data_IF_737231937950
#
_entry.id   IF_737231937950
#
_cell.length_a   1.000
_cell.length_b   1.000
_cell.length_c   1.000
_cell.angle_alpha   90.00
_cell.angle_beta   90.00
_cell.angle_gamma   90.00
#
_symmetry.space_group_name_H-M   'P 1'
#
loop_
_entity.id
_entity.type
_entity.pdbx_description
1 polymer ?
#
# COMPACT_ATOMS: atom_id res chain seq x y z
N UNK A 1 9.29 21.48 -5.76
CA UNK A 1 9.81 21.01 -6.61
C UNK A 1 10.18 19.59 -6.35
N UNK A 2 9.76 18.80 -7.17
CA UNK A 2 9.66 17.57 -7.03
C UNK A 2 10.69 16.39 -8.07
N UNK A 3 11.83 15.78 -7.78
CA UNK A 3 12.43 15.17 -8.81
C UNK A 3 12.31 13.56 -7.99
N UNK A 4 11.98 12.54 -8.94
CA UNK A 4 12.16 11.31 -8.53
C UNK A 4 12.84 10.26 -9.56
N UNK A 5 13.88 9.27 -8.53
CA UNK A 5 14.77 8.65 -9.10
C UNK A 5 14.56 7.51 -9.34
N UNK A 6 14.48 6.43 -10.34
CA UNK A 6 14.13 5.10 -10.50
C UNK A 6 15.00 4.59 -11.23
N UNK A 7 15.48 3.37 -10.59
CA UNK A 7 16.79 2.60 -11.20
C UNK A 7 15.79 2.15 -12.71
N UNK A 8 14.66 1.57 -12.56
CA UNK A 8 14.60 0.59 -13.84
C UNK A 8 13.58 2.08 -14.79
N UNK A 9 13.62 1.64 -16.29
CA UNK A 9 13.12 2.25 -17.24
C UNK A 9 11.98 2.77 -17.03
N UNK A 10 10.81 2.35 -16.18
CA UNK A 10 9.77 3.22 -15.95
C UNK A 10 9.47 2.83 -14.37
N UNK A 11 8.66 3.86 -14.29
CA UNK A 11 7.91 4.56 -12.67
C UNK A 11 6.96 3.01 -12.40
N UNK A 12 6.79 2.96 -11.05
CA UNK A 12 5.52 2.26 -10.77
C UNK A 12 6.57 1.04 -9.73
N UNK A 13 7.47 0.43 -9.61
CA UNK A 13 8.04 -0.24 -9.03
C UNK A 13 7.09 -1.87 -9.06
N UNK A 14 6.92 -2.38 -7.71
CA UNK A 14 5.98 -3.53 -7.84
C UNK A 14 4.95 -3.28 -8.81
N UNK A 15 3.82 -2.70 -9.08
CA UNK A 15 2.96 -2.42 -9.76
C UNK A 15 3.41 -2.54 -11.58
N UNK A 16 4.68 -2.23 -12.12
CA UNK A 16 5.13 -2.41 -12.86
C UNK A 16 5.77 -3.52 -13.45
N UNK A 17 6.81 -4.22 -12.53
CA UNK A 17 7.51 -5.15 -12.78
C UNK A 17 7.27 -6.70 -11.83
N UNK A 18 6.34 -6.48 -11.09
CA UNK A 18 5.85 -7.43 -10.06
C UNK A 18 4.94 -8.02 -9.92
N UNK A 19 3.98 -7.51 -10.09
CA UNK A 19 2.51 -7.88 -10.00
C UNK A 19 2.12 -8.12 -11.45
N UNK A 20 1.43 -9.50 -11.94
CA UNK A 20 1.25 -10.47 -13.05
C UNK A 20 -0.10 -9.46 -13.48
N UNK A 21 -0.15 -9.35 -14.88
CA UNK A 21 -0.93 -8.12 -15.46
C UNK A 21 -2.34 -8.51 -15.75
N UNK A 22 -2.32 -9.91 -15.45
CA UNK A 22 -3.76 -10.85 -15.12
C UNK A 22 -4.26 -10.29 -13.76
N UNK A 23 -3.66 -10.02 -12.71
CA UNK A 23 -3.89 -8.95 -11.53
C UNK A 23 -4.10 -7.99 -11.80
N UNK A 24 -2.97 -6.92 -12.27
CA UNK A 24 -3.31 -5.74 -12.46
C UNK A 24 -2.59 -5.55 -13.89
N UNK A 25 -3.53 -5.08 -15.21
CA UNK A 25 -3.23 -4.64 -16.40
C UNK A 25 -2.15 -3.31 -16.73
N UNK A 26 -1.14 -3.33 -17.18
CA UNK A 26 -0.01 -2.50 -17.11
C UNK A 26 -1.08 -1.17 -17.91
N UNK A 27 -2.08 -1.33 -18.56
CA UNK A 27 -3.02 0.17 -18.79
C UNK A 27 -3.47 0.87 -17.84
N UNK A 28 -3.53 0.04 -16.73
CA UNK A 28 -4.19 0.37 -15.91
C UNK A 28 -3.12 1.55 -14.87
N UNK A 29 -1.88 0.67 -14.35
CA UNK A 29 -1.01 1.33 -14.07
C UNK A 29 -0.29 2.54 -14.69
N UNK A 30 -0.18 2.09 -16.07
CA UNK A 30 0.14 3.68 -16.57
C UNK A 30 -0.64 4.86 -16.92
N UNK A 31 -2.19 4.28 -16.80
CA UNK A 31 -3.39 5.41 -16.77
C UNK A 31 -2.94 6.13 -15.49
N UNK A 32 -2.67 5.40 -14.25
CA UNK A 32 -2.48 6.12 -13.13
C UNK A 32 -1.33 6.77 -12.83
N UNK A 33 -0.27 6.39 -13.17
CA UNK A 33 0.95 6.87 -13.06
C UNK A 33 0.89 8.20 -13.99
N UNK A 34 0.45 8.73 -15.13
CA UNK A 34 0.38 9.50 -16.03
C UNK A 34 -0.22 10.23 -15.42
N UNK A 35 -1.27 10.42 -14.63
CA UNK A 35 -1.85 11.42 -13.69
C UNK A 35 -0.79 12.36 -12.66
N UNK A 36 -0.07 11.34 -12.42
CA UNK A 36 1.32 11.77 -11.11
C UNK A 36 2.12 12.71 -12.11
N UNK A 37 2.88 11.88 -12.90
CA UNK A 37 3.44 12.97 -14.21
C UNK A 37 3.17 14.56 -14.81
N UNK A 38 1.75 14.50 -15.10
CA UNK A 38 0.98 15.70 -15.43
C UNK A 38 0.84 16.76 -14.10
N UNK A 39 1.46 16.38 -12.78
CA UNK A 39 1.74 16.78 -11.58
C UNK A 39 2.89 17.96 -12.20
N UNK A 40 3.81 17.61 -12.90
CA UNK A 40 4.94 18.49 -13.24
C UNK A 40 6.24 18.20 -12.11
N UNK A 41 5.99 16.52 -11.81
CA UNK A 41 7.40 16.31 -11.16
C UNK A 41 8.59 16.01 -12.16
N UNK A 42 9.48 16.13 -11.47
CA UNK A 42 11.07 15.32 -12.56
C UNK A 42 11.01 13.89 -12.65
N UNK A 43 10.84 13.22 -13.32
CA UNK A 43 11.53 11.70 -12.94
C UNK A 43 12.24 11.54 -14.03
N UNK A 44 13.46 10.98 -13.51
CA UNK A 44 15.07 10.11 -14.27
C UNK A 44 14.72 8.74 -13.91
N UNK A 45 14.57 8.20 -14.57
CA UNK A 45 14.66 6.81 -15.11
C UNK A 45 16.36 6.31 -15.14
N UNK A 46 16.68 5.06 -14.89
CA UNK A 46 17.83 4.64 -15.01
C UNK A 46 18.92 5.11 -14.38
N UNK A 47 18.52 5.56 -13.37
CA UNK A 47 19.48 5.71 -11.50
C UNK A 47 18.97 4.96 -10.80
N UNK A 48 20.50 4.71 -10.05
CA UNK A 48 20.66 3.88 -9.30
C UNK A 48 20.50 4.16 -8.05
N UNK A 49 20.10 4.45 -6.70
CA UNK A 49 20.54 5.04 -5.38
C UNK A 49 21.41 4.00 -4.72
N UNK A 50 22.86 4.70 -4.47
CA UNK A 50 24.31 4.41 -4.24
C UNK A 50 25.27 4.14 -5.37
N UNK A 51 24.78 4.36 -6.80
CA UNK A 51 25.67 4.15 -7.90
C UNK A 51 25.83 4.89 -8.30
N UNK A 52 24.34 5.70 -8.90
CA UNK A 52 24.66 6.65 -9.70
C UNK A 52 24.62 7.87 -8.63
N UNK A 53 24.12 7.88 -7.53
CA UNK A 53 24.05 9.38 -6.72
C UNK A 53 23.66 8.53 -5.60
N UNK A 54 24.50 9.54 -4.17
CA UNK A 54 24.45 9.01 -3.25
C UNK A 54 23.59 9.93 -2.37
N UNK A 55 23.82 9.72 -1.14
CA UNK A 55 22.31 10.47 -0.20
C UNK A 55 23.32 11.80 0.52
N UNK A 56 24.26 11.89 0.28
CA UNK A 56 24.89 12.95 0.65
C UNK A 56 25.05 14.09 -0.24
N UNK A 57 25.17 13.59 -1.54
CA UNK A 57 24.70 14.44 -2.73
C UNK A 57 23.66 15.05 -2.65
N UNK A 58 22.61 13.92 -2.49
CA UNK A 58 20.94 14.71 -2.49
C UNK A 58 20.63 15.25 -1.52
N UNK A 59 21.47 15.39 -0.20
CA UNK A 59 20.95 16.26 0.85
C UNK A 59 21.81 17.27 0.86
N UNK A 60 22.73 17.71 -0.09
CA UNK A 60 22.99 19.18 -0.45
C UNK A 60 22.33 19.64 -1.67
N UNK A 61 21.49 18.86 -2.31
CA UNK A 61 21.00 19.36 -4.08
C UNK A 61 19.52 19.70 -3.38
N UNK A 62 19.15 19.16 -1.98
CA UNK A 62 17.37 18.88 -1.69
C UNK A 62 16.93 18.96 -0.73
N UNK A 63 16.18 19.67 0.01
CA UNK A 63 15.58 19.65 1.16
C UNK A 63 15.05 18.78 1.69
N UNK A 64 14.91 17.99 1.40
CA UNK A 64 14.08 16.65 2.03
C UNK A 64 14.72 15.51 0.93
N UNK A 65 14.70 14.35 1.37
CA UNK A 65 14.85 12.75 0.72
C UNK A 65 13.89 12.17 1.05
N UNK A 66 13.35 11.42 -0.13
CA UNK A 66 12.74 10.48 0.72
C UNK A 66 13.01 8.72 0.15
N UNK A 67 13.30 8.26 0.78
CA UNK A 67 14.04 6.77 0.30
C UNK A 67 12.81 5.74 0.12
N UNK A 68 12.25 5.11 -0.99
CA UNK A 68 10.89 4.53 -1.37
C UNK A 68 11.50 3.13 -2.09
N UNK A 69 12.45 2.81 -2.08
CA UNK A 69 13.37 1.85 -2.77
C UNK A 69 12.92 0.78 -2.39
N UNK A 70 12.06 0.18 -2.22
CA UNK A 70 11.06 -0.95 -1.63
C UNK A 70 11.79 -1.95 -0.84
N UNK A 71 11.46 -3.25 -0.93
CA UNK A 71 12.01 -3.95 0.05
C UNK A 71 13.37 -4.46 -0.25
N UNK A 72 13.99 -5.30 -1.57
CA UNK A 72 15.27 -5.65 -2.00
C UNK A 72 15.91 -4.34 -1.53
N UNK A 73 15.91 -3.51 -2.13
CA UNK A 73 16.75 -2.00 -1.81
C UNK A 73 17.02 -1.68 -0.59
N UNK A 74 15.88 -1.45 -0.30
CA UNK A 74 15.94 -1.16 1.56
C UNK A 74 17.15 -2.41 2.27
N UNK A 75 17.34 -3.60 2.12
CA UNK A 75 17.95 -4.80 2.42
C UNK A 75 19.07 -4.05 2.00
N UNK A 76 19.65 -3.59 0.61
CA UNK A 76 20.93 -3.67 0.09
C UNK A 76 21.31 -2.66 0.67
N UNK A 77 20.74 -1.25 1.25
CA UNK A 77 21.13 -0.48 1.91
C UNK A 77 21.60 -0.79 3.23
N UNK A 78 20.83 -1.38 4.10
CA UNK A 78 21.06 -1.74 5.01
C UNK A 78 21.96 -2.94 5.56
N UNK A 79 22.98 -3.93 4.25
CA UNK A 79 23.69 -4.62 4.34
C UNK A 79 25.22 -4.26 3.42
N UNK A 80 24.66 -3.36 2.98
CA UNK A 80 26.40 -2.75 2.46
C UNK A 80 26.44 -1.30 3.36
N UNK A 81 26.42 -1.39 4.60
CA UNK A 81 27.38 -1.25 5.62
C UNK A 81 27.62 0.39 5.79
N UNK A 82 27.51 1.46 4.63
CA UNK A 82 27.98 2.24 4.39
C UNK A 82 27.19 3.68 4.86
N UNK A 83 26.12 3.44 4.58
CA UNK A 83 24.92 4.60 5.24
C UNK A 83 24.76 4.83 6.52
N UNK A 84 24.53 5.97 7.17
CA UNK A 84 24.63 6.95 8.20
C UNK A 84 22.90 6.00 8.67
N UNK A 85 22.06 5.85 7.89
CA UNK A 85 21.05 4.84 8.25
C UNK A 85 20.89 3.64 9.36
N UNK A 86 20.04 3.69 10.09
CA UNK A 86 20.37 2.57 10.94
C UNK A 86 19.07 1.01 10.72
N UNK A 87 19.27 0.26 10.38
CA UNK A 87 18.59 -1.13 10.59
C UNK A 87 17.46 -1.04 11.49
N UNK A 88 16.07 -1.65 10.67
CA UNK A 88 14.97 -2.04 12.04
C UNK A 88 15.46 -3.58 12.31
N UNK A 89 14.68 -4.07 12.95
CA UNK A 89 15.05 -5.81 13.56
C UNK A 89 14.32 -6.50 12.70
N UNK A 90 13.98 -5.98 11.34
CA UNK A 90 13.76 -6.96 10.56
C UNK A 90 14.97 -6.61 8.67
N UNK A 91 16.06 -6.28 9.04
CA UNK A 91 16.89 -5.66 8.29
C UNK A 91 16.31 -4.67 7.07
N UNK A 92 15.32 -4.01 7.58
CA UNK A 92 14.68 -2.94 6.99
C UNK A 92 14.96 -1.67 7.09
N UNK A 93 14.95 -0.37 6.30
CA UNK A 93 15.48 0.97 6.67
C UNK A 93 14.73 1.08 8.48
N UNK A 94 15.17 1.40 9.47
CA UNK A 94 14.78 2.04 10.70
C UNK A 94 14.49 3.35 11.09
N UNK A 95 12.73 3.78 11.11
CA UNK A 95 12.35 4.98 11.04
C UNK A 95 11.38 5.04 12.51
N UNK A 96 11.21 6.34 12.78
CA UNK A 96 10.19 6.74 13.63
C UNK A 96 8.94 6.41 13.02
N UNK A 97 8.46 5.68 14.23
CA UNK A 97 6.67 4.96 12.91
C UNK A 97 5.64 6.25 13.06
N UNK A 98 5.99 7.26 14.16
CA UNK A 98 5.15 8.21 13.44
C UNK A 98 5.66 9.23 12.44
N UNK A 99 6.81 9.71 12.37
CA UNK A 99 7.40 10.70 11.36
C UNK A 99 8.30 10.10 10.26
N UNK A 100 8.14 8.67 10.06
CA UNK A 100 8.65 8.23 9.08
C UNK A 100 10.25 8.81 9.25
N UNK A 101 10.54 9.31 9.89
CA UNK A 101 12.04 10.45 10.02
C UNK A 101 13.49 8.63 9.95
N UNK A 102 13.86 8.92 9.38
CA UNK A 102 15.42 8.10 9.46
C UNK A 102 16.01 8.57 10.78
N UNK A 103 17.64 7.73 11.26
CA UNK A 103 18.79 8.47 11.93
C UNK A 103 19.34 9.43 10.94
N UNK A 104 18.70 9.99 10.03
CA UNK A 104 19.90 11.41 9.17
C UNK A 104 18.59 12.71 8.85
N UNK A 105 19.00 13.99 9.78
CA UNK A 105 17.93 15.14 9.29
C UNK A 105 17.94 14.94 8.13
N UNK A 106 16.64 15.25 7.54
CA UNK A 106 16.23 15.73 6.34
C UNK A 106 15.90 14.48 5.23
N UNK A 107 15.97 13.03 5.90
CA UNK A 107 15.92 12.18 5.20
C UNK A 107 14.71 10.86 5.75
N UNK A 108 13.80 10.93 4.91
CA UNK A 108 12.49 9.82 5.64
C UNK A 108 12.39 8.85 5.08
N UNK A 109 12.07 7.92 5.10
CA UNK A 109 11.88 6.43 4.72
C UNK A 109 10.25 5.91 4.49
N UNK A 110 10.07 5.05 3.48
CA UNK A 110 8.14 4.48 3.70
C UNK A 110 8.25 3.51 2.67
N UNK A 111 7.42 2.72 2.60
CA UNK A 111 6.72 1.35 1.98
C UNK A 111 7.48 0.29 2.65
N UNK A 112 7.37 -0.33 1.11
CA UNK A 112 8.23 -1.97 1.71
C UNK A 112 9.70 -1.55 2.10
N UNK A 113 10.59 -0.40 2.34
CA UNK A 113 12.08 -0.49 2.84
C UNK A 113 11.81 -0.60 4.21
N UNK A 114 10.51 0.03 4.54
CA UNK A 114 10.48 -0.04 6.11
C UNK A 114 9.50 -1.19 6.55
N UNK A 115 8.46 -1.45 6.07
CA UNK A 115 7.57 -2.70 6.28
C UNK A 115 8.23 -4.36 6.47
N UNK A 116 9.01 -4.10 5.04
CA UNK A 116 9.08 -5.36 4.82
C UNK A 116 8.54 -5.09 3.48
N UNK A 117 8.15 -6.54 3.05
CA UNK A 117 6.98 -7.02 2.05
C UNK A 117 5.47 -6.97 2.79
N UNK A 118 4.61 -6.06 1.81
CA UNK A 118 3.68 -5.61 2.02
C UNK A 118 2.63 -5.74 1.46
N UNK A 119 1.16 -5.32 1.58
CA UNK A 119 0.42 -5.33 0.89
C UNK A 119 0.60 -3.45 -0.09
N UNK A 120 -0.15 -3.29 -1.11
CA UNK A 120 0.15 -2.11 -2.02
C UNK A 120 -0.30 -1.08 -1.00
N UNK A 121 -1.69 -1.21 -0.29
CA UNK A 121 -2.27 -0.46 0.48
C UNK A 121 -1.21 0.11 1.74
N UNK A 122 -0.74 -0.72 1.84
CA UNK A 122 0.33 -0.51 3.57
C UNK A 122 1.45 0.54 2.87
N UNK A 123 2.45 0.15 1.38
CA UNK A 123 3.06 0.94 0.74
C UNK A 123 2.47 2.48 0.50
N UNK A 124 1.54 2.41 0.04
CA UNK A 124 1.15 3.77 -0.25
C UNK A 124 1.06 4.64 1.26
N UNK A 125 0.41 4.14 2.10
CA UNK A 125 0.32 4.17 3.41
C UNK A 125 1.22 5.05 3.82
N UNK A 126 2.24 4.22 4.03
CA UNK A 126 3.92 4.92 4.85
C UNK A 126 4.61 5.53 3.75
N UNK A 127 3.99 5.64 2.34
CA UNK A 127 4.64 6.60 1.23
C UNK A 127 4.22 8.11 1.69
N UNK A 128 2.66 8.04 1.71
CA UNK A 128 1.82 9.08 2.15
C UNK A 128 2.79 10.29 3.45
N UNK A 129 2.73 8.81 4.75
CA UNK A 129 3.31 9.46 5.73
C UNK A 129 4.64 10.17 5.68
N UNK A 130 5.36 9.63 4.89
CA UNK A 130 6.63 10.09 4.41
C UNK A 130 7.03 11.24 4.05
N UNK A 131 6.21 11.05 2.68
CA UNK A 131 5.88 12.99 2.59
C UNK A 131 5.39 13.86 3.00
N UNK A 132 4.46 13.72 3.86
CA UNK A 132 3.46 14.23 4.87
C UNK A 132 4.89 15.15 5.96
N UNK A 133 5.81 13.99 5.90
CA UNK A 133 6.84 14.29 7.12
C UNK A 133 7.93 15.29 6.46
N UNK A 134 8.37 15.26 5.45
CA UNK A 134 9.02 15.56 4.36
C UNK A 134 8.34 17.08 4.12
N UNK A 135 7.08 17.21 4.06
CA UNK A 135 6.90 18.38 3.61
C UNK A 135 6.63 19.22 4.71
N UNK A 136 6.32 18.48 6.00
CA UNK A 136 6.45 19.02 7.55
C UNK A 136 7.85 19.95 7.55
N UNK A 137 8.96 19.28 7.34
CA UNK A 137 10.40 19.77 7.54
C UNK A 137 10.32 20.56 6.74
N UNK A 138 10.25 20.79 5.47
CA UNK A 138 10.57 21.74 4.51
C UNK A 138 9.80 23.25 4.70
N UNK A 139 8.64 23.24 5.83
CA UNK A 139 8.18 24.24 5.95
C UNK A 139 8.60 24.41 7.69
N UNK A 140 9.47 23.85 8.13
CA UNK A 140 9.72 24.15 9.16
C UNK A 140 8.75 23.76 10.73
N UNK A 141 7.52 22.76 10.06
CA UNK A 141 6.54 22.59 11.36
C UNK A 141 7.22 21.16 12.13
N UNK A 142 7.04 21.04 12.95
CA UNK A 142 6.68 19.64 13.67
C UNK A 142 6.17 18.63 12.91
N UNK A 143 7.45 18.08 12.65
CA UNK A 143 6.82 16.35 11.80
C UNK A 143 5.83 15.47 12.47
N UNK A 144 6.43 15.28 13.93
CA UNK A 144 5.22 14.50 14.67
C UNK A 144 3.75 14.94 15.46
N UNK A 145 3.62 16.51 15.11
CA UNK A 145 2.16 17.40 16.03
C UNK A 145 1.17 16.67 15.28
N UNK A 146 0.09 16.59 16.36
CA UNK A 146 -1.38 15.91 15.61
C UNK A 146 -1.03 14.37 14.96
N UNK A 147 0.01 13.69 15.08
CA UNK A 147 -0.28 12.12 14.28
C UNK A 147 0.14 11.17 15.20
N UNK A 148 -0.37 10.24 15.00
CA UNK A 148 -0.33 9.03 16.11
C UNK A 148 0.69 8.20 15.69
N UNK A 149 1.18 7.06 15.69
CA UNK A 149 1.79 5.66 14.91
C UNK A 149 0.62 4.79 14.62
N UNK A 150 0.99 4.20 13.31
CA UNK A 150 -0.15 3.57 12.54
C UNK A 150 -0.72 2.26 13.62
N UNK A 151 -1.79 2.21 13.31
CA UNK A 151 -2.60 1.26 14.53
C UNK A 151 -2.36 -0.21 13.54
N UNK A 152 -1.96 -0.71 14.45
CA UNK A 152 -1.89 -2.59 13.52
C UNK A 152 -3.17 -2.37 13.40
N UNK A 153 -3.34 -3.45 12.48
CA UNK A 153 -4.44 -4.02 11.73
C UNK A 153 -4.84 -5.05 12.92
N UNK A 154 -6.38 -4.70 13.32
CA UNK A 154 -7.33 -5.53 14.37
C UNK A 154 -7.41 -6.80 14.08
N UNK A 155 -7.48 -7.09 13.04
CA UNK A 155 -7.91 -8.29 12.30
C UNK A 155 -7.81 -9.52 13.19
N UNK A 156 -6.59 -9.80 13.70
CA UNK A 156 -6.37 -11.34 13.96
C UNK A 156 -6.45 -11.39 15.60
N UNK A 157 -6.84 -10.20 16.48
CA UNK A 157 -7.49 -10.29 17.79
C UNK A 157 -8.77 -10.60 17.99
N UNK A 158 -9.85 -10.80 17.61
CA UNK A 158 -11.16 -10.52 17.44
C UNK A 158 -11.75 -12.35 17.44
N UNK A 159 -10.50 -12.96 16.74
CA UNK A 159 -11.24 -14.33 16.79
C UNK A 159 -9.47 -15.54 17.56
N UNK A 160 -10.57 -16.25 18.34
CA UNK A 160 -9.74 -17.46 18.13
C UNK A 160 -9.24 -17.59 17.21
N UNK A 161 -8.21 -18.55 17.25
CA UNK A 161 -7.18 -19.01 15.81
C UNK A 161 -7.86 -20.09 15.44
N UNK A 162 -8.43 -21.17 16.58
CA UNK A 162 -8.70 -22.50 16.23
C UNK A 162 -10.22 -22.25 15.26
N UNK A 163 -11.21 -21.44 16.30
CA UNK A 163 -12.09 -21.13 14.89
C UNK A 163 -11.84 -20.21 13.86
N UNK A 164 -11.22 -19.20 13.82
CA UNK A 164 -10.72 -18.99 12.39
C UNK A 164 -10.29 -20.12 11.37
N UNK A 165 -9.20 -20.67 11.94
CA UNK A 165 -8.80 -22.10 10.88
C UNK A 165 -9.79 -23.05 11.05
N UNK A 166 -11.03 -23.47 11.66
CA UNK A 166 -11.92 -24.06 11.40
C UNK A 166 -12.53 -23.59 10.20
N UNK A 167 -13.22 -22.86 10.64
CA UNK A 167 -13.67 -21.65 8.81
C UNK A 167 -13.07 -21.70 7.50
N UNK A 168 -12.00 -21.73 7.93
CA UNK A 168 -10.67 -21.29 6.83
C UNK A 168 -11.08 -22.71 5.81
N UNK A 169 -10.84 -24.44 6.80
CA UNK A 169 -11.21 -25.10 6.47
C UNK A 169 -12.34 -25.83 5.40
N UNK A 170 -13.32 -25.11 5.94
CA UNK A 170 -14.45 -25.44 5.84
C UNK A 170 -15.22 -24.50 4.49
N UNK A 171 -14.61 -23.56 4.43
CA UNK A 171 -15.02 -22.39 3.12
C UNK A 171 -14.53 -23.15 1.75
N UNK A 172 -15.41 -22.52 0.98
CA UNK A 172 -15.26 -22.86 -0.57
C UNK A 172 -13.85 -22.54 -1.41
N UNK A 173 -13.10 -23.15 -2.04
CA UNK A 173 -11.76 -22.76 -2.49
C UNK A 173 -12.17 -21.68 -3.46
N UNK A 174 -10.80 -20.88 -3.66
CA UNK A 174 -11.19 -19.47 -4.15
C UNK A 174 -11.28 -19.64 -5.85
N UNK A 175 -12.39 -18.88 -6.48
CA UNK A 175 -11.69 -19.09 -8.12
C UNK A 175 -10.95 -18.41 -8.36
N UNK A 176 -9.81 -18.96 -9.34
CA UNK A 176 -9.17 -18.43 -9.46
C UNK A 176 -9.86 -17.06 -11.25
N UNK A 177 -9.80 -16.00 -10.36
CA UNK A 177 -10.44 -15.44 -11.89
C UNK A 177 -9.23 -14.37 -12.37
N UNK A 178 -9.46 -14.24 -13.67
CA UNK A 178 -8.39 -13.29 -14.67
C UNK A 178 -9.68 -12.15 -14.15
N UNK A 179 -8.83 -10.84 -14.08
CA UNK A 179 -9.58 -9.78 -13.72
C UNK A 179 -10.23 -8.92 -14.91
N UNK A 180 -10.25 -9.74 -15.57
CA UNK A 180 -10.76 -9.09 -17.52
C UNK A 180 -12.03 -8.75 -17.45
N UNK A 181 -13.14 -9.91 -17.31
CA UNK A 181 -14.36 -10.13 -17.09
C UNK A 181 -15.13 -9.73 -15.64
N UNK A 182 -15.94 -9.23 -16.16
CA UNK A 182 -17.09 -8.86 -15.00
C UNK A 182 -17.66 -10.67 -14.41
N UNK A 183 -18.00 -10.32 -13.25
CA UNK A 183 -18.22 -11.73 -12.22
C UNK A 183 -19.59 -11.76 -13.21
N UNK A 184 -20.25 -13.19 -13.02
CA UNK A 184 -21.69 -13.58 -12.98
C UNK A 184 -22.31 -13.42 -11.63
N UNK A 185 -23.45 -13.52 -11.76
CA UNK A 185 -24.32 -12.85 -10.41
C UNK A 185 -23.72 -14.75 -9.45
N UNK A 186 -23.66 -15.88 -10.19
CA UNK A 186 -23.11 -17.20 -9.52
C UNK A 186 -21.87 -16.72 -8.48
N UNK A 187 -21.00 -16.35 -9.33
CA UNK A 187 -19.44 -16.43 -9.22
C UNK A 187 -19.72 -15.51 -8.38
N UNK A 188 -20.06 -14.37 -8.11
CA UNK A 188 -20.42 -13.15 -7.00
C UNK A 188 -20.92 -13.61 -5.69
N UNK A 189 -21.62 -14.58 -6.00
CA UNK A 189 -22.37 -14.99 -4.46
C UNK A 189 -21.33 -16.04 -3.98
N UNK A 190 -20.79 -17.03 -4.72
CA UNK A 190 -19.85 -18.29 -4.35
C UNK A 190 -18.26 -17.16 -3.81
N UNK A 191 -17.94 -16.01 -4.18
CA UNK A 191 -16.89 -15.20 -3.78
C UNK A 191 -17.72 -14.87 -1.67
N UNK A 192 -18.74 -14.30 -2.23
CA UNK A 192 -19.64 -13.82 -0.43
C UNK A 192 -19.85 -15.33 0.25
N UNK A 193 -19.95 -16.36 -0.06
CA UNK A 193 -19.66 -17.61 0.31
C UNK A 193 -18.46 -17.90 1.29
N UNK A 194 -17.41 -17.11 0.21
CA UNK A 194 -16.02 -17.85 1.79
C UNK A 194 -15.66 -16.29 2.30
N UNK A 195 -16.40 -15.37 2.80
CA UNK A 195 -16.52 -14.66 3.48
C UNK A 195 -16.67 -15.56 5.03
N UNK A 196 -15.70 -14.99 6.08
CA UNK A 196 -15.52 -16.11 7.76
C UNK A 196 -16.66 -15.90 8.38
N UNK A 197 -17.40 -14.76 7.96
CA UNK A 197 -18.61 -14.55 8.65
C UNK A 197 -18.27 -14.23 10.59
N UNK A 198 -17.01 -13.36 10.73
CA UNK A 198 -16.19 -13.45 11.71
C UNK A 198 -16.92 -12.06 12.97
N UNK A 199 -18.01 -11.62 12.40
CA UNK A 199 -19.00 -10.35 12.91
C UNK A 199 -17.74 -9.48 13.56
N UNK A 200 -16.63 -9.40 12.91
CA UNK A 200 -15.79 -8.43 13.81
C UNK A 200 -16.36 -6.92 13.05
N UNK A 201 -16.94 -6.78 12.35
CA UNK A 201 -16.86 -5.51 11.61
C UNK A 201 -15.89 -4.74 10.99
N UNK A 202 -14.97 -4.87 10.56
CA UNK A 202 -13.55 -4.46 9.56
C UNK A 202 -13.81 -4.48 8.40
N UNK A 203 -14.46 -5.25 8.03
CA UNK A 203 -14.49 -5.43 6.64
C UNK A 203 -15.38 -4.08 6.30
N UNK A 204 -16.45 -3.99 7.30
CA UNK A 204 -17.45 -3.12 6.89
C UNK A 204 -16.79 -1.75 7.77
N UNK A 205 -16.19 -1.50 8.15
CA UNK A 205 -15.80 -0.28 9.01
C UNK A 205 -14.67 0.41 8.37
N UNK A 206 -13.89 -0.35 7.55
CA UNK A 206 -12.37 0.05 6.96
C UNK A 206 -13.06 -0.13 5.59
N UNK A 207 -14.07 -0.46 4.75
CA UNK A 207 -14.18 -0.24 3.59
C UNK A 207 -15.50 1.01 3.65
N UNK A 208 -15.01 2.11 2.81
CA UNK A 208 -15.67 3.37 2.46
C UNK A 208 -17.11 2.74 1.88
N UNK A 209 -17.24 1.95 0.80
CA UNK A 209 -18.21 1.63 0.18
C UNK A 209 -18.97 0.93 0.98
N UNK A 210 -18.67 0.18 1.78
CA UNK A 210 -19.59 -1.00 2.61
C UNK A 210 -20.38 -0.29 3.81
N UNK A 211 -19.28 0.42 4.27
CA UNK A 211 -19.79 1.55 5.48
C UNK A 211 -20.63 2.37 5.18
N UNK A 212 -21.11 3.46 3.83
CA UNK A 212 -21.66 4.08 3.69
C UNK A 212 -23.21 3.35 2.61
N UNK A 213 -22.97 2.11 2.12
CA UNK A 213 -24.02 1.32 1.31
C UNK A 213 -24.33 0.54 2.19
N UNK A 214 -23.90 -0.35 2.36
CA UNK A 214 -23.97 -1.75 3.15
C UNK A 214 -24.58 -1.77 4.36
N UNK A 215 -23.58 -1.11 5.38
CA UNK A 215 -23.79 -1.45 6.71
C UNK A 215 -23.55 -3.02 7.10
N UNK A 216 -22.84 -3.91 5.95
CA UNK A 216 -23.41 -5.18 6.00
C UNK A 216 -21.98 -6.30 5.48
N UNK A 217 -22.19 -7.53 5.99
CA UNK A 217 -20.37 -8.47 5.57
C UNK A 217 -20.56 -8.29 4.08
N UNK A 218 -19.38 -8.90 3.23
CA UNK A 218 -19.31 -9.10 1.99
C UNK A 218 -20.05 -10.30 1.14
N UNK A 219 -20.99 -11.26 2.58
CA UNK A 219 -21.89 -12.09 2.65
C UNK A 219 -23.01 -12.07 1.96
N UNK A 220 -23.09 -10.56 3.12
CA UNK A 220 -25.04 -10.21 3.04
C UNK A 220 -25.07 -9.38 1.98
N UNK A 221 -23.85 -8.66 1.04
CA UNK A 221 -23.56 -7.76 -0.10
C UNK A 221 -24.48 -8.50 -0.85
N UNK A 222 -23.46 -9.28 -1.06
CA UNK A 222 -23.86 -10.54 -2.25
C UNK A 222 -24.89 -11.23 -2.61
N UNK A 223 -25.97 -11.84 -1.31
CA UNK A 223 -26.89 -12.14 -1.18
C UNK A 223 -28.04 -10.91 -1.85
N UNK A 224 -27.60 -9.77 -0.97
CA UNK A 224 -28.97 -8.66 -1.58
C UNK A 224 -28.20 -8.53 -3.33
N UNK A 225 -27.15 -8.70 -3.87
CA UNK A 225 -27.25 -8.35 -5.45
C UNK A 225 -27.83 -9.28 -5.74
N UNK A 226 -28.14 -10.65 -5.39
CA UNK A 226 -28.59 -11.86 -6.30
C UNK A 226 -30.12 -11.72 -6.28
N UNK A 227 -30.70 -11.29 -5.04
CA UNK A 227 -32.07 -10.87 -4.55
C UNK A 227 -32.37 -9.79 -5.11
N UNK A 228 -31.75 -8.77 -5.78
CA UNK A 228 -32.10 -7.46 -6.52
C UNK A 228 -32.82 -6.70 -5.85
N UNK A 229 -32.33 -6.26 -4.12
CA UNK A 229 -32.66 -6.00 -3.18
C UNK A 229 -31.91 -4.86 -2.67
N UNK A 230 -31.01 -4.45 -3.77
CA UNK A 230 -30.11 -3.41 -3.73
C UNK A 230 -30.25 -2.40 -4.73
N UNK A 231 -30.75 -0.95 -4.06
CA UNK A 231 -31.00 0.29 -5.05
C UNK A 231 -30.08 0.21 -6.13
N UNK A 232 -30.92 0.70 -7.18
CA UNK A 232 -29.98 1.30 -8.45
C UNK A 232 -28.53 2.00 -8.82
N UNK A 233 -28.47 2.75 -7.51
CA UNK A 233 -27.58 3.51 -7.52
C UNK A 233 -25.89 2.72 -6.58
N UNK A 234 -26.65 1.63 -6.04
CA UNK A 234 -25.57 0.77 -5.14
C UNK A 234 -24.79 -0.34 -6.59
N UNK A 235 -25.91 -0.94 -7.05
CA UNK A 235 -25.48 -1.53 -8.50
C UNK A 235 -24.48 -1.21 -9.69
N UNK A 236 -24.49 0.62 -9.67
CA UNK A 236 -23.66 1.41 -10.50
C UNK A 236 -22.50 1.27 -10.12
N UNK A 237 -21.87 0.40 -8.80
CA UNK A 237 -20.41 0.61 -8.13
C UNK A 237 -19.98 -0.40 -8.02
N UNK A 238 -20.72 -1.75 -8.55
CA UNK A 238 -20.46 -2.64 -8.11
C UNK A 238 -19.94 -3.53 -9.86
N UNK A 239 -20.81 -2.59 -10.67
CA UNK A 239 -20.24 -3.49 -11.95
C UNK A 239 -19.22 -2.58 -12.83
#
# INVERSE_FOLDING_TARGET
HVTVFEREEKIGGCLTYKIPEYRLPQSVVERDLSVIEQLGIEVRTGVTFGEDVDLEQLRQEYDAVLLLVGYDGGMQLMRGGEWPLQPSNRDTVGVDPVSCETGVEGVFAGGDAVSGPATVVVAMALGRRAAESAHRHINGLDVRADREPPTPSRLLWTLEIDELERRRRERTPMMLQTCTEPMTDEEVLAEGERCLDCQCGLCVDDCEFLAKHCEQSPKELARKIKSGLLEDDVLKFVY
#
